data_IF_303906515897
#
_entry.id   IF_303906515897
#
_cell.length_a   1.000
_cell.length_b   1.000
_cell.length_c   1.000
_cell.angle_alpha   90.00
_cell.angle_beta   90.00
_cell.angle_gamma   90.00
#
_symmetry.space_group_name_H-M   'P 1'
#
loop_
_entity.id
_entity.type
_entity.pdbx_description
1 polymer ?
#
# COMPACT_ATOMS: atom_id res chain seq x y z
N UNK A 1 -13.53 -13.99 -6.73
CA UNK A 1 -12.33 -13.14 -6.87
C UNK A 1 -12.56 -12.05 -5.49
N UNK A 2 -11.28 -12.19 -4.45
CA UNK A 2 -11.49 -11.21 -3.58
C UNK A 2 -10.70 -10.10 -4.03
N UNK A 3 -11.69 -8.76 -4.58
CA UNK A 3 -10.96 -7.97 -4.88
C UNK A 3 -9.87 -6.80 -3.46
N UNK A 4 -8.80 -6.90 -4.03
CA UNK A 4 -7.89 -6.35 -3.38
C UNK A 4 -8.37 -4.77 -3.21
N UNK A 5 -7.70 -3.80 -1.94
CA UNK A 5 -7.59 -2.74 -2.24
C UNK A 5 -6.42 -2.03 -2.36
N UNK A 6 -5.97 -1.23 -4.04
CA UNK A 6 -5.18 -1.06 -4.36
C UNK A 6 -5.22 0.51 -3.96
N UNK A 7 -3.60 0.54 -3.74
CA UNK A 7 -2.77 2.36 -2.73
C UNK A 7 -2.23 2.33 -3.75
N UNK A 8 -1.76 3.68 -4.49
CA UNK A 8 -0.84 4.08 -5.09
C UNK A 8 -0.34 5.34 -4.48
N UNK A 9 0.77 5.17 -4.21
CA UNK A 9 1.92 6.11 -3.57
C UNK A 9 2.14 5.52 -2.18
N UNK A 10 3.67 5.33 -1.80
CA UNK A 10 3.92 4.91 -0.96
C UNK A 10 4.73 5.62 0.35
N UNK A 11 3.97 7.18 0.18
CA UNK A 11 4.09 8.07 1.44
C UNK A 11 3.53 7.60 2.25
N UNK A 12 3.62 8.58 3.41
CA UNK A 12 2.92 8.84 4.72
C UNK A 12 2.02 7.97 4.95
N UNK A 13 0.84 9.10 4.12
CA UNK A 13 -0.19 8.76 4.14
C UNK A 13 -0.72 7.63 3.42
N UNK A 14 0.02 6.98 1.95
CA UNK A 14 -0.36 5.63 1.50
C UNK A 14 0.06 4.32 2.32
N UNK A 15 0.78 4.92 2.80
CA UNK A 15 1.89 3.66 3.40
C UNK A 15 0.57 3.11 4.90
N UNK A 16 0.23 4.49 5.81
CA UNK A 16 -0.75 4.22 6.81
C UNK A 16 -1.82 3.70 6.51
N UNK A 17 -2.43 4.16 5.08
CA UNK A 17 -4.05 3.47 4.56
C UNK A 17 -3.80 2.53 4.36
N UNK A 18 -2.49 1.42 3.56
CA UNK A 18 -2.26 0.62 3.81
C UNK A 18 -2.21 -0.46 5.24
N UNK A 19 -1.76 0.16 6.02
CA UNK A 19 -1.55 -0.45 7.04
C UNK A 19 -3.05 -0.64 7.85
N UNK A 20 -3.87 0.66 7.97
CA UNK A 20 -4.92 0.22 8.58
C UNK A 20 -5.60 -0.57 7.92
N UNK A 21 -6.18 -0.49 6.15
CA UNK A 21 -6.81 -1.50 5.83
C UNK A 21 -6.23 -3.17 6.18
N UNK A 22 -5.19 -3.48 6.51
CA UNK A 22 -4.31 -4.67 6.37
C UNK A 22 -4.47 -5.13 7.77
N UNK A 23 -4.49 -4.10 9.13
CA UNK A 23 -5.14 -4.50 10.56
C UNK A 23 -7.02 -4.82 10.40
N UNK A 24 -7.79 -4.61 9.00
CA UNK A 24 -9.20 -4.65 9.16
C UNK A 24 -9.67 -6.35 8.49
N UNK A 25 -8.34 -6.66 8.47
CA UNK A 25 -7.84 -8.12 7.62
C UNK A 25 -8.65 -8.04 5.55
N UNK A 26 -8.48 -6.08 5.36
CA UNK A 26 -8.77 -6.06 3.59
C UNK A 26 -7.50 -6.76 3.05
N UNK A 27 -7.19 -7.44 2.22
CA UNK A 27 -6.23 -7.68 1.53
C UNK A 27 -5.78 -6.37 0.85
N UNK A 28 -4.30 -5.94 0.58
CA UNK A 28 -4.07 -4.99 0.02
C UNK A 28 -2.86 -4.86 -0.54
N UNK A 29 -3.00 -4.18 -1.94
CA UNK A 29 -1.64 -4.20 -2.66
C UNK A 29 -1.33 -2.32 -2.71
N UNK A 30 0.07 -2.61 -2.43
CA UNK A 30 0.20 -0.96 -2.02
C UNK A 30 1.47 -0.64 -3.61
N UNK A 31 1.42 0.54 -4.00
CA UNK A 31 2.03 0.50 -5.23
C UNK A 31 3.29 1.70 -4.90
N UNK A 32 4.44 1.55 -4.55
CA UNK A 32 5.12 2.94 -4.96
C UNK A 32 5.85 3.16 -6.19
N UNK A 33 6.18 4.15 -6.32
CA UNK A 33 6.28 4.54 -8.04
C UNK A 33 7.70 4.69 -8.04
N UNK A 34 8.55 5.37 -6.88
CA UNK A 34 9.63 5.76 -7.04
C UNK A 34 10.70 4.57 -6.92
N UNK A 35 11.47 4.53 -7.78
CA UNK A 35 12.75 3.99 -8.10
C UNK A 35 13.46 3.38 -6.67
N UNK A 36 13.11 2.10 -6.51
CA UNK A 36 14.49 1.47 -5.44
C UNK A 36 16.15 2.26 -5.82
N UNK A 37 16.18 3.17 -5.08
CA UNK A 37 18.01 3.40 -5.18
C UNK A 37 18.56 3.03 -4.05
N UNK A 38 19.49 2.04 -4.94
CA UNK A 38 20.95 1.69 -3.69
C UNK A 38 22.01 3.18 -4.23
N UNK A 39 22.66 2.44 -2.99
CA UNK A 39 23.45 3.91 -3.20
C UNK A 39 25.12 3.08 -2.94
#
# INVERSE_FOLDING_TARGET
MSDSLIIIGGGLAGSEAAWQAAQLDIPVTLFEMRPFMNT
#
